data_IF_940354208732
#
_entry.id   IF_940354208732
#
_cell.length_a   1.000
_cell.length_b   1.000
_cell.length_c   1.000
_cell.angle_alpha   90.00
_cell.angle_beta   90.00
_cell.angle_gamma   90.00
#
_symmetry.space_group_name_H-M   'P 1'
#
loop_
_entity.id
_entity.type
_entity.pdbx_description
1 polymer ?
#
# COMPACT_ATOMS: atom_id res chain seq x y z
N UNK A 1 -10.36 10.37 1.78
CA UNK A 1 -8.85 10.83 2.20
C UNK A 1 -7.75 10.07 1.92
N UNK A 2 -6.82 10.16 0.96
CA UNK A 2 -5.61 9.56 0.49
C UNK A 2 -4.95 9.94 1.21
N UNK A 3 -4.36 9.06 1.62
CA UNK A 3 -2.66 9.36 2.47
C UNK A 3 -1.62 8.64 2.47
N UNK A 4 -0.40 9.09 2.29
CA UNK A 4 0.89 8.71 1.81
C UNK A 4 1.83 8.78 3.31
N UNK A 5 2.44 7.60 3.68
CA UNK A 5 3.45 7.68 4.43
C UNK A 5 4.85 6.48 4.04
N UNK A 6 5.97 7.11 4.41
CA UNK A 6 6.82 6.38 4.14
C UNK A 6 7.52 5.09 4.68
N UNK A 7 7.85 4.68 4.06
CA UNK A 7 8.01 2.75 4.18
C UNK A 7 8.26 2.35 5.77
N UNK A 8 9.14 3.63 6.18
CA UNK A 8 9.87 3.35 7.58
C UNK A 8 8.54 3.94 8.67
N UNK A 9 7.10 4.44 8.62
CA UNK A 9 6.55 4.87 9.09
C UNK A 9 5.84 3.39 10.26
N UNK A 10 6.53 3.39 11.54
CA UNK A 10 5.50 2.32 12.82
C UNK A 10 3.94 2.65 12.56
N UNK A 11 3.78 1.19 13.17
CA UNK A 11 2.02 0.99 12.68
C UNK A 11 1.48 1.87 13.72
N UNK A 12 2.30 2.68 14.86
CA UNK A 12 1.28 3.18 15.47
C UNK A 12 1.17 4.79 14.98
N UNK A 13 1.58 5.66 13.81
CA UNK A 13 1.64 6.92 13.32
C UNK A 13 0.80 6.98 12.23
N UNK A 14 -0.18 5.84 11.44
CA UNK A 14 -1.23 6.52 10.52
C UNK A 14 -2.36 7.42 11.00
N UNK A 15 -2.59 7.69 11.81
CA UNK A 15 -3.42 8.81 12.22
C UNK A 15 -3.15 9.98 11.95
N UNK A 16 -1.76 10.57 11.51
CA UNK A 16 -1.63 12.08 10.90
C UNK A 16 -1.32 11.91 9.81
N UNK A 17 -1.32 13.04 9.07
CA UNK A 17 -0.99 13.53 7.78
C UNK A 17 0.07 12.72 6.72
N UNK A 18 0.62 12.11 7.64
CA UNK A 18 2.17 11.32 7.18
C UNK A 18 2.88 11.89 6.19
N UNK A 19 3.28 11.57 5.38
CA UNK A 19 4.03 12.38 4.16
C UNK A 19 3.51 13.77 3.60
N UNK A 20 2.65 12.99 2.68
CA UNK A 20 1.60 13.67 2.08
C UNK A 20 0.32 13.67 1.67
N UNK A 21 -0.62 14.60 1.90
CA UNK A 21 -2.04 13.71 1.81
C UNK A 21 -2.70 14.27 0.57
N UNK A 22 -3.12 13.16 -0.51
CA UNK A 22 -3.01 13.06 -2.05
C UNK A 22 -5.23 13.57 -1.99
N UNK A 23 -4.95 14.89 -2.23
CA UNK A 23 -5.85 16.00 -1.87
C UNK A 23 -6.44 15.98 -3.48
N UNK A 24 -5.88 15.89 -4.43
CA UNK A 24 -5.97 16.33 -5.52
C UNK A 24 -5.69 15.41 -7.07
N UNK A 25 -5.94 14.04 -6.77
CA UNK A 25 -6.58 13.00 -7.35
C UNK A 25 -7.19 13.09 -8.51
N UNK A 26 -6.41 12.93 -9.61
CA UNK A 26 -7.26 12.63 -11.42
C UNK A 26 -8.11 11.48 -11.28
N UNK A 27 -7.00 10.41 -10.93
CA UNK A 27 -8.22 9.08 -10.74
C UNK A 27 -7.56 8.19 -9.19
N UNK A 28 -8.46 7.66 -8.97
CA UNK A 28 -8.01 6.12 -7.55
C UNK A 28 -9.44 5.53 -7.72
N UNK A 29 -8.49 4.30 -8.55
CA UNK A 29 -9.36 3.17 -8.63
C UNK A 29 -8.52 2.20 -7.70
N UNK A 30 -9.73 1.62 -6.96
CA UNK A 30 -9.42 0.68 -5.85
C UNK A 30 -10.10 -0.96 -6.42
N UNK A 31 -9.31 -2.24 -6.98
CA UNK A 31 -10.04 -3.36 -7.43
C UNK A 31 -10.03 -4.62 -6.29
N UNK A 32 -10.85 -4.47 -5.85
CA UNK A 32 -11.39 -6.04 -5.28
C UNK A 32 -11.68 -6.87 -5.32
N UNK A 33 -10.95 -8.15 -5.20
CA UNK A 33 -11.50 -9.57 -5.79
C UNK A 33 -11.49 -10.40 -4.77
N UNK A 34 -13.07 -11.09 -4.40
CA UNK A 34 -13.05 -11.85 -3.35
C UNK A 34 -12.04 -13.23 -3.64
N UNK A 35 -11.22 -13.38 -2.55
CA UNK A 35 -9.79 -14.38 -2.84
C UNK A 35 -9.08 -14.42 -4.02
N UNK A 36 -9.10 -13.19 -4.38
CA UNK A 36 -8.41 -12.61 -5.91
C UNK A 36 -7.51 -11.39 -5.26
N UNK A 37 -6.97 -10.40 -6.13
CA UNK A 37 -6.07 -9.09 -6.30
C UNK A 37 -6.90 -8.10 -5.28
N UNK A 38 -6.13 -7.23 -4.10
CA UNK A 38 -6.83 -6.50 -3.79
C UNK A 38 -5.81 -5.22 -4.36
N UNK A 39 -5.83 -4.08 -5.04
CA UNK A 39 -4.66 -3.14 -5.66
C UNK A 39 -5.44 -1.73 -6.09
N UNK A 40 -4.79 -1.16 -5.90
CA UNK A 40 -5.21 0.19 -5.70
C UNK A 40 -3.78 1.44 -7.05
N UNK A 41 -4.93 1.39 -7.71
CA UNK A 41 -4.01 2.52 -9.11
C UNK A 41 -4.98 3.85 -9.10
N UNK A 42 -3.39 4.90 -8.99
CA UNK A 42 -3.90 6.22 -8.38
C UNK A 42 -3.00 6.73 -9.67
N UNK A 43 -3.89 7.76 -10.60
CA UNK A 43 -3.34 8.84 -11.27
C UNK A 43 -2.91 10.36 -10.72
N UNK A 44 -1.75 10.85 -10.17
CA UNK A 44 -1.98 12.02 -10.06
C UNK A 44 -1.08 13.02 -10.97
N UNK A 45 -1.49 14.69 -10.53
CA UNK A 45 -0.41 15.60 -11.71
C UNK A 45 0.48 15.43 -10.67
N UNK A 46 1.68 15.66 -11.95
CA UNK A 46 3.49 15.66 -11.76
C UNK A 46 3.56 17.01 -11.05
N UNK A 47 2.37 18.25 -11.07
CA UNK A 47 3.13 19.66 -11.15
C UNK A 47 2.43 19.30 -9.33
N UNK A 48 1.90 18.52 -9.04
CA UNK A 48 1.78 19.01 -6.58
C UNK A 48 3.39 18.87 -6.58
N UNK A 49 3.87 19.24 -5.47
CA UNK A 49 4.79 18.68 -4.68
C UNK A 49 4.49 17.31 -3.60
N UNK A 50 3.56 17.07 -3.45
CA UNK A 50 2.86 15.88 -3.02
C UNK A 50 3.40 14.74 -4.01
N UNK A 51 3.25 14.75 -4.83
CA UNK A 51 4.59 13.87 -6.20
C UNK A 51 5.33 13.05 -5.62
N UNK A 52 6.12 14.23 -5.17
CA UNK A 52 7.76 13.78 -5.08
C UNK A 52 7.66 12.28 -3.93
N UNK A 53 6.51 12.45 -3.35
CA UNK A 53 6.28 11.34 -2.16
C UNK A 53 5.71 10.28 -3.10
N UNK A 54 5.32 10.25 -3.92
CA UNK A 54 5.07 9.30 -4.69
C UNK A 54 5.85 7.93 -5.53
N UNK A 55 6.59 7.58 -4.54
CA UNK A 55 8.07 6.51 -4.38
C UNK A 55 7.36 5.12 -4.08
N UNK A 56 8.23 4.39 -4.69
CA UNK A 56 8.24 2.59 -4.79
C UNK A 56 8.60 2.06 -3.26
N UNK A 57 8.17 1.23 -2.93
CA UNK A 57 7.63 1.05 -1.12
C UNK A 57 7.22 1.88 -0.61
N UNK A 58 6.88 3.07 -0.53
CA UNK A 58 5.98 4.20 -0.02
C UNK A 58 4.51 3.21 0.19
N UNK A 59 3.37 3.79 1.26
CA UNK A 59 2.51 2.79 1.82
C UNK A 59 1.28 4.46 1.56
N UNK A 60 0.33 3.93 0.81
CA UNK A 60 -0.59 4.96 0.80
C UNK A 60 -2.02 4.05 1.49
N UNK A 61 -2.41 4.99 2.18
CA UNK A 61 -3.53 4.56 3.22
C UNK A 61 -4.93 5.51 2.33
N UNK A 62 -6.16 4.52 2.02
CA UNK A 62 -6.74 4.81 1.04
C UNK A 62 -8.06 3.50 2.21
N UNK A 63 -9.31 4.68 2.49
CA UNK A 63 -9.91 4.30 2.80
C UNK A 63 -10.10 3.00 4.32
N UNK A 64 -8.96 3.83 5.06
CA UNK A 64 -8.25 2.98 6.35
C UNK A 64 -7.92 1.94 5.96
N UNK A 65 -7.50 1.18 4.55
CA UNK A 65 -6.60 0.38 4.30
C UNK A 65 -5.10 0.72 3.77
N UNK A 66 -4.13 -0.09 3.96
CA UNK A 66 -2.99 -0.22 3.54
C UNK A 66 -2.40 -0.36 2.40
N UNK A 67 -1.77 0.24 1.55
CA UNK A 67 -1.27 -0.52 0.04
C UNK A 67 0.23 0.14 0.04
N UNK A 68 1.02 -0.78 -0.47
CA UNK A 68 2.36 -0.69 -0.81
C UNK A 68 2.24 -0.45 -2.43
N UNK A 69 2.79 1.30 -2.84
CA UNK A 69 3.43 0.90 -4.01
C UNK A 69 4.46 -0.10 -4.82
N UNK A 70 4.28 -0.78 -5.58
CA UNK A 70 4.75 -1.78 -6.24
C UNK A 70 5.39 -1.03 -7.30
N UNK A 71 4.86 -0.08 -8.17
CA UNK A 71 5.09 0.48 -9.74
C UNK A 71 5.19 1.99 -9.96
N UNK A 72 5.56 2.96 -10.23
CA UNK A 72 5.38 4.13 -10.00
C UNK A 72 5.89 4.54 -11.95
N UNK A 73 5.15 5.05 -12.43
CA UNK A 73 5.17 5.38 -14.03
C UNK A 73 5.06 7.27 -14.32
N UNK A 74 6.18 7.99 -14.32
CA UNK A 74 6.34 9.16 -14.88
C UNK A 74 5.79 9.47 -16.60
N UNK A 75 4.81 10.04 -16.45
CA UNK A 75 4.43 10.54 -18.13
C UNK A 75 4.67 11.73 -18.66
N UNK A 76 5.59 12.10 -19.35
CA UNK A 76 6.48 13.23 -19.63
C UNK A 76 5.94 13.60 -20.86
N UNK A 77 5.17 13.06 -21.58
CA UNK A 77 4.79 13.25 -23.40
C UNK A 77 3.77 14.47 -23.74
N UNK A 78 2.80 14.99 -22.74
CA UNK A 78 1.65 16.09 -22.93
C UNK A 78 0.77 16.27 -21.72
N UNK A 79 0.86 15.83 -20.75
CA UNK A 79 -0.34 16.22 -19.64
C UNK A 79 1.30 15.64 -18.10
N UNK A 80 1.73 16.18 -17.49
CA UNK A 80 2.50 16.09 -16.61
C UNK A 80 1.62 14.81 -15.75
N UNK A 81 1.39 13.46 -15.56
CA UNK A 81 0.92 13.05 -14.96
C UNK A 81 2.09 11.67 -14.50
N UNK A 82 1.74 10.85 -13.16
CA UNK A 82 2.18 10.19 -12.26
C UNK A 82 1.18 9.26 -12.28
N UNK A 83 1.52 7.93 -12.66
CA UNK A 83 0.38 6.51 -12.58
C UNK A 83 1.35 5.71 -11.42
N UNK A 84 0.48 5.56 -10.56
CA UNK A 84 1.03 4.95 -9.47
C UNK A 84 -0.03 3.18 -9.15
N UNK A 85 1.08 2.21 -9.20
CA UNK A 85 0.26 0.75 -8.64
C UNK A 85 0.48 0.64 -7.66
N UNK A 86 -0.15 -0.05 -6.78
CA UNK A 86 -0.27 -0.31 -5.03
C UNK A 86 -0.87 -1.52 -4.93
N UNK A 87 -0.15 -2.72 -4.17
CA UNK A 87 -1.12 -3.54 -3.94
C UNK A 87 -1.41 -3.54 -2.16
N UNK A 88 -2.06 -4.61 -1.86
CA UNK A 88 -2.32 -4.31 -0.49
C UNK A 88 -1.41 -4.95 0.08
N UNK A 89 -1.03 -3.99 1.65
CA UNK A 89 0.24 -4.37 2.43
C UNK A 89 -0.29 -6.32 3.02
N UNK A 90 -1.30 -6.48 3.36
CA UNK A 90 -1.44 -8.25 3.19
C UNK A 90 -0.49 -9.20 2.66
N UNK A 91 -1.03 -8.89 1.31
CA UNK A 91 0.13 -9.49 0.55
C UNK A 91 1.54 -9.36 0.76
N UNK A 92 2.25 -8.55 1.41
CA UNK A 92 3.29 -8.21 2.13
C UNK A 92 3.62 -9.90 3.48
N UNK A 93 2.52 -10.16 4.00
CA UNK A 93 2.46 -11.59 5.07
C UNK A 93 3.12 -12.55 4.32
N UNK A 94 2.37 -13.12 2.79
CA UNK A 94 2.67 -14.53 1.86
C UNK A 94 3.92 -13.93 1.49
N UNK A 95 5.03 -13.12 1.93
CA UNK A 95 6.49 -12.88 1.60
C UNK A 95 6.94 -13.19 2.70
N UNK A 96 6.53 -13.98 4.07
CA UNK A 96 7.02 -14.28 5.49
C UNK A 96 7.26 -15.79 5.17
N UNK A 97 8.56 -16.38 4.83
CA UNK A 97 8.37 -17.44 4.55
C UNK A 97 8.83 -18.19 6.35
N UNK A 98 8.41 -19.16 6.52
CA UNK A 98 8.34 -19.46 7.87
C UNK A 98 9.13 -21.03 7.47
N UNK A 99 10.05 -21.31 7.79
CA UNK A 99 11.42 -22.31 7.26
C UNK A 99 10.87 -23.54 8.31
N UNK A 100 10.01 -23.50 9.28
CA UNK A 100 9.64 -24.42 10.61
C UNK A 100 8.64 -24.16 11.51
N UNK A 101 7.36 -24.30 11.52
CA UNK A 101 6.46 -24.53 12.67
C UNK A 101 6.30 -26.15 13.21
N UNK A 102 6.61 -26.04 14.17
CA UNK A 102 6.49 -27.60 15.16
C UNK A 102 5.15 -27.14 16.30
N UNK A 103 3.31 -26.97 15.59
CA UNK A 103 2.57 -27.23 16.08
C UNK A 103 2.33 -28.33 16.61
N UNK A 104 2.23 -28.80 17.80
CA UNK A 104 1.32 -30.27 18.65
C UNK A 104 0.44 -29.61 19.40
N UNK A 105 -0.65 -30.28 19.05
CA UNK A 105 -2.06 -29.93 19.99
C UNK A 105 -2.39 -28.27 20.01
N UNK A 106 -1.88 -27.50 18.96
CA UNK A 106 -2.41 -26.86 19.08
C UNK A 106 -3.91 -26.33 18.32
N UNK A 107 -4.46 -25.64 19.00
CA UNK A 107 -6.27 -24.92 18.55
C UNK A 107 -5.83 -23.83 17.78
N UNK A 108 -7.48 -23.24 16.52
CA UNK A 108 -6.96 -22.71 15.71
C UNK A 108 -6.18 -21.41 15.95
N UNK A 109 -6.68 -20.34 16.81
CA UNK A 109 -5.65 -19.13 17.38
C UNK A 109 -4.60 -19.61 17.58
N UNK A 110 -3.78 -20.83 18.21
CA UNK A 110 -2.11 -20.78 17.85
C UNK A 110 -1.70 -21.37 16.51
N UNK A 111 -2.16 -22.24 16.04
CA UNK A 111 -1.99 -22.34 14.59
C UNK A 111 -1.75 -21.54 13.66
N UNK A 112 -2.27 -20.27 13.91
CA UNK A 112 -2.50 -18.63 13.39
C UNK A 112 -1.60 -18.19 14.00
N UNK A 113 -1.57 -18.29 15.02
CA UNK A 113 0.04 -17.21 15.77
C UNK A 113 1.06 -17.40 15.83
N UNK A 114 1.21 -18.75 15.00
CA UNK A 114 2.72 -20.05 14.59
C UNK A 114 2.78 -19.96 13.02
N UNK A 115 2.27 -19.03 12.51
CA UNK A 115 1.97 -18.56 11.06
C UNK A 115 1.93 -17.60 10.78
N UNK A 116 2.08 -16.43 11.58
CA UNK A 116 2.62 -15.41 11.23
C UNK A 116 3.57 -14.85 11.79
#
# INVERSE_FOLDING_TARGET
>A
MICIYDKKTTKDNFNNNGLAVLDECIVAEVTEELNGEYSLYIEYPADSRKATHLVELNIIKANEQLFRIYKVERQQESTRRIKVWSRHIFYDLAFYFIESVNLVNANMKEAIEGTI
#
